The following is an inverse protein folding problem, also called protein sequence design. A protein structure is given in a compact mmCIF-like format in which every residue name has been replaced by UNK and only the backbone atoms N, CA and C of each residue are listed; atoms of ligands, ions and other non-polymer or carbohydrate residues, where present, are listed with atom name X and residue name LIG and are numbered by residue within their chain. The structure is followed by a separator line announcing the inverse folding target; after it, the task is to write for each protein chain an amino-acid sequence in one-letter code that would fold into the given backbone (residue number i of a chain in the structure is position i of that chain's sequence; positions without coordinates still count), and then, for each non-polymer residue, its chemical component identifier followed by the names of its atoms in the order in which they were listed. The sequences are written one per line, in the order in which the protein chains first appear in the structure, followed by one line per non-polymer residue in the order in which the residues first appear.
data_IF_926429296259
#
_entry.id   IF_926429296259
#
_cell.length_a   1.000
_cell.length_b   1.000
_cell.length_c   1.000
_cell.angle_alpha   90.00
_cell.angle_beta   90.00
_cell.angle_gamma   90.00
#
_symmetry.space_group_name_H-M   'P 1'
#
loop_
_entity.id
_entity.type
_entity.pdbx_description
1 polymer ?
#
# COMPACT_ATOMS: atom_id res chain seq x y z
N UNK A 1 -4.36 48.61 33.64
CA UNK A 1 -4.77 46.99 34.15
C UNK A 1 -4.84 46.05 33.04
N UNK A 2 -6.44 45.89 32.86
CA UNK A 2 -6.96 44.98 31.67
C UNK A 2 -6.10 44.74 30.50
N UNK A 3 -5.91 46.40 29.57
CA UNK A 3 -5.38 46.12 28.48
C UNK A 3 -3.82 45.45 28.66
N UNK A 4 -2.93 45.66 29.84
CA UNK A 4 -1.89 45.16 29.69
C UNK A 4 -1.87 43.69 30.52
N UNK A 5 -2.84 42.87 30.88
CA UNK A 5 -3.04 41.84 30.57
C UNK A 5 -3.53 41.15 29.47
N UNK A 6 -4.27 41.63 28.82
CA UNK A 6 -4.63 41.52 27.30
C UNK A 6 -3.50 41.33 26.49
N UNK A 7 -2.61 42.01 26.21
CA UNK A 7 -1.16 42.03 25.81
C UNK A 7 -0.25 40.93 26.38
N UNK A 8 -0.15 40.88 27.02
CA UNK A 8 0.97 40.00 27.70
C UNK A 8 0.47 38.46 27.58
N UNK A 9 -1.20 38.26 27.59
CA UNK A 9 -0.93 37.12 27.26
C UNK A 9 -1.39 36.34 25.59
N UNK A 10 -1.15 37.75 24.94
CA UNK A 10 -0.70 37.78 23.13
C UNK A 10 0.52 37.50 23.26
N UNK A 11 1.36 38.09 23.64
CA UNK A 11 2.79 38.04 23.56
C UNK A 11 3.28 36.81 24.21
N UNK A 12 2.68 36.16 25.14
CA UNK A 12 2.94 34.47 25.55
C UNK A 12 2.58 33.76 24.56
N UNK A 13 1.38 33.92 23.88
CA UNK A 13 0.79 33.16 22.96
C UNK A 13 1.82 33.15 21.90
N UNK A 14 2.09 34.03 21.23
CA UNK A 14 3.05 34.62 20.50
C UNK A 14 4.01 33.89 20.52
N UNK A 15 4.82 33.70 21.48
CA UNK A 15 5.78 33.38 21.95
C UNK A 15 6.08 31.66 21.29
N UNK A 16 4.59 31.07 22.17
CA UNK A 16 4.46 29.45 22.22
C UNK A 16 4.71 29.54 20.77
N UNK A 17 4.01 30.14 19.76
CA UNK A 17 3.57 29.95 18.92
C UNK A 17 5.19 30.01 17.24
N UNK A 18 5.87 30.95 18.30
CA UNK A 18 7.49 30.90 17.97
C UNK A 18 8.19 29.49 17.41
N UNK A 19 7.83 29.36 18.73
CA UNK A 19 8.97 28.09 19.64
C UNK A 19 8.11 26.92 19.11
N UNK A 20 7.13 26.70 18.45
CA UNK A 20 6.51 25.23 17.75
C UNK A 20 6.76 25.28 16.23
N UNK A 21 7.19 26.52 15.69
CA UNK A 21 7.70 27.09 14.58
C UNK A 21 9.37 26.80 14.57
N UNK A 22 9.73 26.89 14.96
CA UNK A 22 11.46 26.93 15.24
C UNK A 22 11.49 25.23 15.09
N UNK A 23 10.76 24.67 16.53
CA UNK A 23 10.36 22.99 16.53
C UNK A 23 10.67 22.62 15.34
N UNK A 24 9.80 22.84 15.22
CA UNK A 24 9.23 21.98 13.78
C UNK A 24 10.10 22.32 12.02
N UNK A 25 10.56 23.42 11.76
CA UNK A 25 12.16 23.51 11.31
C UNK A 25 13.11 23.10 11.50
N UNK A 26 13.28 22.79 12.93
CA UNK A 26 14.03 21.98 12.92
C UNK A 26 14.57 20.66 12.83
N UNK A 27 13.14 19.94 12.98
CA UNK A 27 12.80 18.77 12.38
C UNK A 27 13.03 18.32 11.11
N UNK A 28 12.65 19.79 10.37
CA UNK A 28 12.30 19.61 8.88
C UNK A 28 14.18 19.37 8.40
N UNK A 29 15.04 20.27 9.28
CA UNK A 29 16.27 20.51 8.95
C UNK A 29 16.95 19.05 9.19
N UNK A 30 17.06 18.56 10.08
CA UNK A 30 17.34 17.34 10.50
C UNK A 30 17.22 16.37 9.56
N UNK A 31 15.60 16.25 8.90
CA UNK A 31 15.06 15.37 7.83
C UNK A 31 16.65 15.77 6.31
N UNK A 32 15.91 16.85 6.29
CA UNK A 32 16.93 17.25 4.92
C UNK A 32 18.33 16.52 5.26
N UNK A 33 18.96 17.26 6.65
CA UNK A 33 20.73 17.03 6.42
C UNK A 33 20.54 15.37 6.32
N UNK A 34 19.83 14.01 7.20
CA UNK A 34 19.93 12.32 6.60
C UNK A 34 19.72 12.49 5.02
N UNK A 35 19.05 13.20 4.74
CA UNK A 35 18.16 12.83 3.65
C UNK A 35 19.93 13.05 2.31
N UNK A 36 20.82 14.29 3.07
CA UNK A 36 21.80 14.81 2.09
C UNK A 36 22.74 13.98 2.47
N UNK A 37 22.99 13.26 3.68
CA UNK A 37 24.25 12.93 4.13
C UNK A 37 23.79 11.25 3.19
N UNK A 38 22.30 10.74 2.81
CA UNK A 38 22.03 9.34 2.30
C UNK A 38 22.91 9.54 0.79
N UNK A 39 22.01 10.91 0.24
CA UNK A 39 22.47 10.77 -1.21
C UNK A 39 24.18 11.10 -1.26
N UNK A 40 25.07 11.70 -0.20
CA UNK A 40 26.29 11.93 -0.51
C UNK A 40 27.15 10.36 -0.55
N UNK A 41 26.37 9.25 0.22
CA UNK A 41 26.96 7.91 0.52
C UNK A 41 26.76 7.74 -0.72
N UNK A 42 25.26 7.34 -1.03
CA UNK A 42 24.74 6.65 -2.54
C UNK A 42 26.06 7.55 -3.86
N UNK A 43 26.04 9.03 -4.06
CA UNK A 43 27.04 9.61 -5.12
C UNK A 43 28.37 8.79 -4.70
N UNK A 44 28.84 8.72 -3.73
CA UNK A 44 30.04 8.42 -3.37
C UNK A 44 30.59 6.78 -3.69
N UNK A 45 29.54 5.95 -3.67
CA UNK A 45 29.37 4.43 -4.30
C UNK A 45 29.33 4.32 -5.94
N UNK A 46 28.56 5.71 -6.20
CA UNK A 46 28.31 5.70 -7.96
C UNK A 46 29.61 6.24 -8.26
N UNK A 47 30.16 7.26 -7.76
CA UNK A 47 31.71 7.46 -8.22
C UNK A 47 32.39 6.57 -8.06
N UNK A 48 32.56 5.46 -7.20
CA UNK A 48 33.73 4.45 -7.10
C UNK A 48 33.16 3.75 -7.96
N UNK A 49 32.24 2.92 -8.22
CA UNK A 49 31.96 2.01 -9.78
C UNK A 49 31.96 2.90 -10.79
N UNK A 50 31.65 4.36 -10.92
CA UNK A 50 32.21 4.53 -12.29
C UNK A 50 33.72 4.68 -12.93
N UNK A 51 34.13 4.80 -11.27
CA UNK A 51 35.35 4.85 -11.33
C UNK A 51 36.29 3.36 -11.92
N UNK A 52 35.97 2.56 -11.30
CA UNK A 52 36.44 0.81 -11.52
C UNK A 52 35.47 0.46 -13.41
N UNK A 53 34.42 1.17 -14.01
CA UNK A 53 33.95 1.07 -15.11
C UNK A 53 35.06 1.63 -15.98
N UNK A 54 35.15 3.31 -15.44
CA UNK A 54 36.21 3.44 -16.41
C UNK A 54 37.87 3.11 -16.75
N UNK A 55 38.17 2.14 -15.42
CA UNK A 55 39.63 2.06 -15.37
C UNK A 55 39.62 0.38 -15.78
N UNK A 56 38.17 -0.42 -16.37
CA UNK A 56 38.17 -1.63 -17.22
C UNK A 56 38.29 -1.02 -18.80
N UNK A 57 37.01 -0.04 -19.34
CA UNK A 57 37.14 0.24 -20.68
C UNK A 57 38.43 0.91 -20.94
N UNK A 58 39.36 1.34 -19.55
CA UNK A 58 40.65 1.74 -20.55
C UNK A 58 41.60 0.86 -20.96
N UNK A 59 41.27 -0.36 -20.09
CA UNK A 59 42.42 -1.64 -20.17
C UNK A 59 41.87 -1.99 -21.58
N UNK A 60 40.28 -2.38 -21.84
CA UNK A 60 39.72 -2.82 -23.23
C UNK A 60 40.46 -2.42 -24.15
N UNK A 61 40.20 -0.60 -24.21
CA UNK A 61 41.24 0.18 -24.96
C UNK A 61 42.33 -0.38 -25.69
N UNK A 62 43.57 -0.60 -24.70
CA UNK A 62 44.42 -1.23 -24.68
C UNK A 62 44.53 -2.20 -25.35
N UNK A 63 43.99 -3.44 -24.57
CA UNK A 63 43.95 -4.49 -25.55
C UNK A 63 43.88 -4.60 -27.23
N UNK A 64 42.27 -3.63 -27.19
CA UNK A 64 42.13 -3.52 -28.52
C UNK A 64 42.75 -2.75 -29.73
N UNK A 65 43.68 -1.95 -28.85
CA UNK A 65 45.08 -0.91 -29.47
C UNK A 65 46.05 -1.91 -29.84
N UNK A 66 46.40 -3.05 -28.90
CA UNK A 66 47.40 -3.92 -29.00
C UNK A 66 47.47 -4.76 -30.11
N UNK A 67 46.02 -5.50 -30.17
CA UNK A 67 45.25 -6.68 -30.82
C UNK A 67 45.25 -5.77 -32.32
N UNK A 68 45.28 -4.44 -32.81
CA UNK A 68 45.35 -4.19 -33.92
C UNK A 68 46.51 -3.59 -34.58
N UNK A 69 47.40 -3.75 -33.80
CA UNK A 69 48.61 -3.50 -34.22
C UNK A 69 49.71 -4.74 -34.84
N UNK A 70 48.86 -6.06 -34.00
CA UNK A 70 49.54 -7.27 -33.92
C UNK A 70 48.68 -7.70 -35.59
N UNK A 71 47.58 -7.03 -36.03
CA UNK A 71 46.66 -7.77 -36.88
C UNK A 71 47.24 -6.59 -38.00
N UNK A 72 47.52 -5.61 -37.87
CA UNK A 72 48.56 -4.83 -38.90
C UNK A 72 49.98 -5.56 -39.38
N UNK A 73 50.49 -5.86 -38.56
CA UNK A 73 52.14 -6.01 -38.61
C UNK A 73 51.62 -7.74 -39.12
N UNK A 74 50.89 -8.51 -39.19
CA UNK A 74 50.38 -9.98 -39.62
C UNK A 74 49.99 -9.25 -41.29
N UNK A 75 49.20 -8.37 -41.39
CA UNK A 75 48.51 -8.35 -42.69
C UNK A 75 49.95 -7.89 -43.34
N UNK A 76 50.63 -6.80 -42.87
CA UNK A 76 52.09 -6.12 -43.22
C UNK A 76 52.98 -7.60 -44.17
N UNK A 77 53.91 -8.85 -43.17
CA UNK A 77 54.16 -9.91 -43.32
C UNK A 77 53.93 -10.78 -44.41
N UNK A 78 51.65 -10.79 -44.67
CA UNK A 78 51.37 -11.55 -45.76
C UNK A 78 51.75 -10.98 -46.61
N UNK A 79 51.78 -9.79 -46.77
CA UNK A 79 51.43 -8.89 -48.20
C UNK A 79 52.94 -8.99 -48.93
N UNK A 80 54.32 -8.63 -47.78
CA UNK A 80 55.59 -8.84 -48.03
C UNK A 80 55.83 -10.21 -48.60
N UNK A 81 55.01 -11.26 -47.78
CA UNK A 81 55.43 -12.76 -48.46
C UNK A 81 54.92 -13.25 -49.40
N UNK A 82 53.54 -12.60 -50.06
CA UNK A 82 53.39 -12.61 -51.42
C UNK A 82 53.76 -12.38 -52.67
N UNK A 83 54.21 -11.34 -52.49
CA UNK A 83 55.08 -9.93 -53.11
C UNK A 83 56.50 -10.89 -53.28
N UNK A 84 56.89 -11.82 -52.35
CA UNK A 84 58.34 -12.33 -52.88
C UNK A 84 58.15 -13.52 -53.44
N UNK A 85 56.92 -14.65 -52.82
CA UNK A 85 56.77 -15.87 -53.49
C UNK A 85 56.25 -15.37 -54.88
N UNK A 86 55.49 -14.10 -55.43
CA UNK A 86 55.21 -13.78 -56.44
C UNK A 86 56.20 -13.62 -57.70
N UNK A 87 57.36 -12.84 -57.16
CA UNK A 87 58.55 -12.61 -57.65
C UNK A 87 59.73 -14.34 -57.98
N UNK A 88 59.29 -14.97 -56.78
CA UNK A 88 59.86 -15.87 -56.77
C UNK A 88 59.37 -17.53 -58.42
N UNK A 89 58.10 -16.88 -58.43
CA UNK A 89 56.96 -18.02 -59.08
C UNK A 89 57.55 -17.23 -60.50
N UNK A 90 57.50 -16.14 -60.84
CA UNK A 90 57.95 -15.14 -62.18
C UNK A 90 59.57 -15.65 -62.47
N UNK A 91 60.57 -15.67 -61.54
CA UNK A 91 61.32 -16.38 -61.81
C UNK A 91 61.69 -17.37 -62.38
N UNK A 92 60.54 -18.77 -61.71
CA UNK A 92 60.94 -19.99 -61.74
C UNK A 92 59.72 -20.20 -63.17
N UNK A 93 58.91 -18.98 -63.78
CA UNK A 93 58.17 -19.43 -65.16
C UNK A 93 59.24 -18.80 -65.75
N UNK A 94 60.04 -17.66 -65.73
CA UNK A 94 61.41 -17.60 -66.91
C UNK A 94 61.97 -18.26 -67.40
N UNK A 95 62.53 -19.05 -66.39
CA UNK A 95 63.77 -19.67 -66.17
C UNK A 95 63.22 -21.37 -66.82
N UNK A 96 62.26 -21.95 -67.11
CA UNK A 96 61.25 -22.95 -67.53
C UNK A 96 60.80 -22.63 -68.84
N UNK A 97 60.60 -21.55 -69.29
CA UNK A 97 60.53 -20.99 -70.84
C UNK A 97 61.32 -20.79 -71.56
N UNK A 98 62.86 -20.24 -70.45
CA UNK A 98 64.10 -20.64 -71.90
C UNK A 98 64.88 -21.51 -71.87
N UNK A 99 64.43 -22.57 -70.89
CA UNK A 99 64.80 -24.29 -70.90
C UNK A 99 63.99 -25.20 -72.09
N UNK A 100 62.62 -24.44 -72.17
CA UNK A 100 62.15 -25.27 -73.59
C UNK A 100 62.63 -24.86 -75.09
N UNK A 101 62.75 -23.43 -74.77
CA UNK A 101 63.56 -22.68 -76.14
C UNK A 101 64.80 -23.19 -76.68
N UNK A 102 65.68 -23.30 -75.70
CA UNK A 102 67.02 -24.06 -75.75
C UNK A 102 67.12 -25.66 -76.11
N UNK A 103 66.26 -26.03 -75.59
CA UNK A 103 66.04 -27.76 -75.39
C UNK A 103 64.78 -28.62 -76.12
N UNK A 104 63.81 -27.78 -76.43
CA UNK A 104 62.38 -28.32 -76.85
C UNK A 104 62.51 -28.97 -78.03
N UNK A 105 63.32 -28.02 -78.70
CA UNK A 105 63.40 -27.60 -80.38
C UNK A 105 61.88 -26.92 -80.94
N UNK A 106 61.72 -25.80 -79.71
CA UNK A 106 60.52 -25.27 -79.67
C UNK A 106 60.95 -23.37 -80.10
N UNK A 107 60.48 -22.67 -81.06
CA UNK A 107 60.07 -21.35 -80.94
C UNK A 107 61.13 -20.91 -80.50
N UNK A 108 61.49 -19.47 -80.43
CA UNK A 108 61.64 -18.20 -79.51
C UNK A 108 59.79 -17.29 -79.27
N UNK A 109 58.99 -18.10 -79.95
CA UNK A 109 57.93 -17.44 -79.76
C UNK A 109 57.08 -18.33 -79.14
N UNK A 110 57.11 -19.78 -78.53
CA UNK A 110 56.06 -20.66 -78.10
C UNK A 110 56.19 -20.51 -76.23
N UNK A 111 55.15 -20.08 -75.66
CA UNK A 111 54.90 -20.27 -74.54
C UNK A 111 54.03 -21.33 -74.09
N UNK A 112 54.82 -21.89 -73.01
CA UNK A 112 54.35 -22.95 -71.92
C UNK A 112 53.07 -22.06 -71.05
N UNK A 113 51.80 -22.55 -71.84
CA UNK A 113 50.65 -22.27 -70.69
C UNK A 113 50.54 -23.17 -69.69
N UNK A 114 50.36 -22.49 -68.68
CA UNK A 114 49.92 -22.99 -67.34
C UNK A 114 48.34 -22.96 -67.23
N UNK A 115 47.70 -23.59 -66.04
CA UNK A 115 46.53 -23.27 -65.70
C UNK A 115 46.21 -22.04 -65.20
N UNK A 116 45.69 -21.16 -65.51
CA UNK A 116 44.87 -20.49 -64.92
C UNK A 116 43.44 -19.67 -64.19
N UNK A 117 43.57 -19.78 -62.65
CA UNK A 117 42.39 -19.56 -62.09
C UNK A 117 41.66 -18.34 -61.74
N UNK A 118 41.06 -18.07 -61.69
CA UNK A 118 39.79 -16.57 -61.26
C UNK A 118 39.99 -16.84 -59.44
N UNK A 119 39.10 -15.25 -58.80
CA UNK A 119 39.37 -15.10 -57.76
C UNK A 119 38.74 -16.17 -57.19
N UNK A 120 38.46 -16.48 -55.84
CA UNK A 120 37.40 -17.08 -55.14
C UNK A 120 36.31 -16.33 -54.99
N UNK A 121 35.14 -17.64 -55.52
CA UNK A 121 33.54 -16.82 -54.75
C UNK A 121 33.52 -17.70 -53.69
N UNK A 122 32.62 -16.61 -52.87
CA UNK A 122 32.20 -17.30 -51.49
C UNK A 122 31.11 -17.95 -51.37
N UNK A 123 30.87 -19.33 -51.47
CA UNK A 123 29.85 -19.77 -50.93
C UNK A 123 29.10 -19.34 -49.46
N UNK A 124 27.90 -20.02 -49.71
CA UNK A 124 26.90 -19.90 -48.35
C UNK A 124 27.62 -20.18 -47.05
N UNK A 125 27.29 -19.88 -45.81
CA UNK A 125 28.07 -20.28 -44.91
C UNK A 125 26.81 -21.09 -44.03
N UNK A 126 27.59 -22.74 -43.35
CA UNK A 126 26.67 -23.68 -43.04
C UNK A 126 25.64 -22.81 -41.71
N UNK A 127 26.38 -22.02 -41.04
CA UNK A 127 25.90 -21.91 -39.85
C UNK A 127 25.91 -20.62 -39.88
N UNK A 128 24.47 -19.63 -39.10
CA UNK A 128 24.61 -18.12 -39.17
C UNK A 128 25.07 -17.76 -38.18
N UNK A 129 25.96 -18.64 -37.18
CA UNK A 129 26.80 -18.40 -35.56
C UNK A 129 27.50 -19.47 -35.14
N UNK A 130 28.05 -19.06 -34.25
CA UNK A 130 29.23 -19.66 -33.48
C UNK A 130 28.27 -20.44 -32.48
N UNK A 131 28.00 -21.78 -32.39
CA UNK A 131 27.79 -22.71 -31.34
C UNK A 131 28.09 -22.77 -30.40
N UNK A 132 27.07 -23.07 -29.16
CA UNK A 132 27.98 -23.43 -27.38
C UNK A 132 29.19 -24.25 -27.52
N UNK A 133 28.85 -25.16 -28.51
CA UNK A 133 30.14 -26.28 -28.61
C UNK A 133 31.32 -25.10 -29.44
N UNK A 134 31.52 -23.81 -29.69
CA UNK A 134 32.62 -23.43 -30.41
C UNK A 134 32.85 -23.52 -31.57
N UNK A 135 31.83 -24.20 -32.42
CA UNK A 135 31.96 -24.52 -33.66
C UNK A 135 31.86 -23.40 -34.59
N UNK A 136 32.42 -22.85 -35.35
CA UNK A 136 32.08 -22.10 -36.30
C UNK A 136 31.40 -22.61 -37.27
N UNK A 137 30.72 -22.14 -38.56
CA UNK A 137 30.58 -21.99 -39.65
C UNK A 137 31.40 -22.60 -40.48
N UNK A 138 30.61 -23.31 -41.57
CA UNK A 138 31.81 -23.72 -42.89
C UNK A 138 31.34 -23.21 -43.85
N UNK A 139 32.06 -22.45 -44.77
CA UNK A 139 31.86 -22.00 -46.02
C UNK A 139 32.86 -22.48 -46.93
N UNK A 140 32.04 -23.70 -48.45
CA UNK A 140 33.21 -23.77 -49.45
C UNK A 140 33.32 -22.52 -50.53
N UNK A 141 34.42 -22.40 -50.69
CA UNK A 141 34.82 -21.58 -51.30
C UNK A 141 35.37 -21.81 -52.63
N UNK A 142 34.96 -21.56 -54.01
CA UNK A 142 34.82 -21.86 -55.44
C UNK A 142 35.42 -21.02 -56.19
N UNK A 143 36.84 -21.31 -57.32
CA UNK A 143 37.16 -20.22 -58.46
C UNK A 143 37.45 -20.94 -59.70
N UNK A 144 36.82 -20.52 -60.26
CA UNK A 144 36.39 -20.51 -62.04
C UNK A 144 38.07 -20.94 -62.33
N UNK A 145 38.13 -22.17 -63.31
CA UNK A 145 39.61 -22.21 -64.24
C UNK A 145 38.99 -21.56 -65.14
N UNK A 146 40.41 -20.14 -65.19
CA UNK A 146 39.98 -19.02 -66.82
C UNK A 146 40.79 -19.90 -67.93
N UNK A 147 41.95 -20.94 -67.69
CA UNK A 147 42.56 -21.24 -68.96
C UNK A 147 43.01 -22.19 -68.44
N UNK A 148 43.29 -23.36 -69.70
CA UNK A 148 43.20 -25.04 -69.09
C UNK A 148 44.43 -25.29 -70.44
N UNK A 149 45.67 -25.78 -69.93
CA UNK A 149 47.13 -26.52 -70.93
C UNK A 149 46.58 -27.43 -71.57
N UNK A 150 46.48 -27.01 -73.21
CA UNK A 150 46.04 -27.90 -73.86
C UNK A 150 46.85 -28.84 -74.39
N UNK A 151 46.34 -30.15 -73.74
CA UNK A 151 47.18 -31.74 -73.39
C UNK A 151 47.54 -32.16 -74.94
N UNK A 152 46.81 -32.08 -76.35
CA UNK A 152 47.21 -32.24 -77.44
C UNK A 152 48.40 -31.65 -78.22
N UNK A 153 48.78 -30.64 -77.47
CA UNK A 153 49.84 -30.05 -78.10
C UNK A 153 51.09 -30.48 -77.24
N UNK A 154 52.68 -30.48 -77.37
CA UNK A 154 53.31 -30.68 -77.07
C UNK A 154 53.92 -29.70 -76.28
N UNK A 155 53.83 -28.77 -76.55
CA UNK A 155 53.99 -27.26 -75.45
C UNK A 155 52.61 -27.58 -74.33
N UNK A 156 51.43 -27.57 -74.62
CA UNK A 156 50.76 -27.73 -73.21
C UNK A 156 50.79 -29.06 -72.57
N UNK A 157 51.25 -30.38 -73.05
CA UNK A 157 51.78 -31.16 -72.05
C UNK A 157 52.30 -30.83 -71.07
N UNK A 158 53.60 -30.00 -71.25
CA UNK A 158 54.29 -29.38 -70.03
C UNK A 158 54.04 -28.55 -69.21
N UNK A 159 52.77 -28.31 -69.59
CA UNK A 159 51.82 -27.21 -68.72
C UNK A 159 51.59 -27.52 -66.90
N UNK A 160 51.45 -27.02 -66.14
CA UNK A 160 51.05 -26.96 -64.97
C UNK A 160 50.12 -27.30 -65.00
N UNK A 161 49.03 -28.37 -63.84
CA UNK A 161 48.21 -28.98 -63.79
C UNK A 161 47.60 -27.66 -62.85
N UNK A 162 45.98 -27.58 -62.71
CA UNK A 162 45.23 -26.34 -62.06
C UNK A 162 45.87 -26.71 -60.67
N UNK A 163 45.59 -25.29 -59.84
CA UNK A 163 45.52 -25.79 -58.74
C UNK A 163 44.64 -25.63 -57.86
N UNK A 164 44.12 -25.94 -56.60
CA UNK A 164 42.73 -26.41 -56.03
C UNK A 164 41.53 -25.41 -56.44
N UNK A 165 40.45 -25.72 -56.89
CA UNK A 165 39.55 -24.80 -57.37
C UNK A 165 38.46 -24.74 -56.28
N UNK A 166 38.36 -25.31 -55.50
CA UNK A 166 37.44 -25.93 -54.13
C UNK A 166 38.47 -25.55 -52.69
N UNK A 167 38.04 -25.04 -52.08
CA UNK A 167 38.44 -24.90 -50.43
C UNK A 167 37.49 -24.60 -49.96
N UNK A 168 37.90 -24.94 -48.46
CA UNK A 168 36.84 -25.34 -47.50
C UNK A 168 37.21 -23.83 -46.30
N UNK A 169 36.57 -22.91 -45.67
CA UNK A 169 36.94 -22.14 -44.69
C UNK A 169 35.98 -21.74 -43.57
N UNK A 170 36.29 -21.70 -42.62
CA UNK A 170 35.60 -21.05 -41.57
C UNK A 170 34.57 -19.97 -41.97
N UNK A 171 33.33 -19.68 -41.17
CA UNK A 171 32.77 -18.49 -41.68
C UNK A 171 31.72 -18.19 -40.11
N UNK A 172 31.04 -17.05 -40.04
CA UNK A 172 30.69 -16.65 -39.02
C UNK A 172 30.82 -16.72 -37.72
N UNK A 173 31.95 -15.89 -37.25
CA UNK A 173 32.64 -15.99 -35.96
C UNK A 173 31.71 -15.22 -34.28
N UNK A 174 30.37 -14.80 -35.06
CA UNK A 174 29.20 -14.30 -33.69
C UNK A 174 28.83 -15.27 -33.33
N UNK A 175 28.95 -15.40 -32.08
CA UNK A 175 28.56 -16.27 -31.22
C UNK A 175 26.68 -16.38 -31.38
N UNK A 176 26.49 -17.20 -31.12
CA UNK A 176 24.11 -17.52 -31.31
C UNK A 176 23.74 -16.47 -29.98
N UNK A 177 22.56 -16.25 -30.48
CA UNK A 177 21.82 -15.26 -28.82
C UNK A 177 21.66 -16.60 -28.09
N UNK A 178 21.82 -16.56 -26.81
CA UNK A 178 21.81 -17.07 -25.69
C UNK A 178 20.29 -16.72 -24.97
N UNK A 179 19.45 -17.13 -24.94
CA UNK A 179 18.53 -16.87 -23.78
C UNK A 179 18.45 -17.01 -22.36
N UNK A 180 18.04 -16.17 -21.56
CA UNK A 180 17.74 -16.16 -19.80
C UNK A 180 16.93 -17.55 -20.01
N UNK A 181 17.57 -18.41 -18.91
CA UNK A 181 16.98 -19.48 -18.07
C UNK A 181 16.90 -18.99 -17.24
N UNK A 182 15.50 -19.34 -16.22
CA UNK A 182 15.10 -19.02 -14.71
C UNK A 182 14.82 -20.46 -13.94
N UNK A 183 14.96 -20.85 -12.80
CA UNK A 183 14.16 -21.38 -12.29
C UNK A 183 12.78 -20.86 -12.09
N UNK A 184 12.30 -22.31 -11.46
CA UNK A 184 10.90 -22.23 -10.92
C UNK A 184 10.97 -21.58 -9.91
N UNK A 185 9.47 -20.49 -9.58
CA UNK A 185 9.43 -19.90 -8.36
C UNK A 185 9.43 -20.45 -7.00
N UNK A 186 9.67 -20.40 -6.61
CA UNK A 186 9.56 -20.67 -4.71
C UNK A 186 8.23 -20.91 -4.49
N UNK A 187 7.98 -21.22 -3.34
CA UNK A 187 6.63 -21.14 -2.77
C UNK A 187 6.33 -19.55 -2.50
N UNK A 188 5.49 -19.34 -1.86
CA UNK A 188 4.76 -17.89 -1.47
C UNK A 188 5.00 -18.07 0.18
N UNK A 189 5.97 -17.22 0.64
CA UNK A 189 6.83 -16.96 1.73
C UNK A 189 5.39 -16.50 3.11
N UNK A 190 5.83 -16.71 3.85
CA UNK A 190 4.41 -16.30 5.03
C UNK A 190 3.78 -14.98 4.67
N UNK A 191 2.64 -14.67 5.23
CA UNK A 191 2.54 -13.60 4.87
C UNK A 191 2.92 -12.90 6.22
N UNK A 192 3.73 -11.57 6.13
CA UNK A 192 4.17 -10.55 6.82
C UNK A 192 3.31 -9.79 8.60
N UNK A 193 1.91 -9.95 8.14
CA UNK A 193 0.70 -9.82 9.14
C UNK A 193 0.10 -10.75 8.94
N UNK A 194 -0.88 -11.37 10.17
CA UNK A 194 -1.69 -11.79 10.58
C UNK A 194 -2.97 -11.40 9.84
N UNK A 195 -3.15 -10.04 9.93
CA UNK A 195 -3.96 -9.33 9.90
C UNK A 195 -4.14 -7.82 9.49
N UNK A 196 -4.97 -6.80 9.13
CA UNK A 196 -4.59 -5.38 8.66
C UNK A 196 -3.52 -5.07 7.17
N UNK A 197 -3.79 -6.32 6.84
CA UNK A 197 -2.94 -5.93 5.38
C UNK A 197 -1.69 -6.14 5.72
N UNK A 198 -1.18 -7.25 4.94
CA UNK A 198 0.85 -7.93 4.79
C UNK A 198 0.88 -8.24 3.36
N UNK A 199 2.22 -8.31 3.09
CA UNK A 199 3.17 -8.44 1.90
C UNK A 199 3.56 -10.29 1.94
N UNK A 200 3.08 -10.95 1.14
CA UNK A 200 4.39 -12.33 0.78
C UNK A 200 5.23 -11.88 0.05
N UNK A 201 6.72 -12.61 -0.19
CA UNK A 201 6.98 -12.48 -1.22
C UNK A 201 7.43 -14.17 -1.90
N UNK A 202 7.77 -14.12 -2.87
CA UNK A 202 8.02 -14.90 -3.49
C UNK A 202 9.67 -14.86 -5.01
N UNK A 203 10.43 -15.45 -4.59
CA UNK A 203 11.78 -15.31 -5.28
C UNK A 203 12.22 -17.03 -6.36
N UNK A 204 13.12 -16.40 -7.62
CA UNK A 204 13.59 -17.55 -8.37
C UNK A 204 14.68 -16.96 -8.89
N UNK A 205 15.56 -17.85 -9.22
CA UNK A 205 16.73 -17.53 -9.62
C UNK A 205 17.35 -17.47 -11.06
N UNK A 206 17.98 -17.03 -11.56
CA UNK A 206 18.28 -17.21 -12.70
C UNK A 206 19.45 -18.23 -13.04
N UNK A 207 19.57 -19.14 -13.83
CA UNK A 207 20.06 -20.26 -14.33
C UNK A 207 20.95 -20.39 -14.95
N UNK A 208 20.62 -19.44 -16.32
CA UNK A 208 21.20 -18.87 -17.51
C UNK A 208 20.89 -17.58 -17.68
N UNK A 209 21.85 -17.04 -17.26
CA UNK A 209 21.94 -15.25 -18.10
C UNK A 209 21.72 -15.21 -19.53
N UNK A 210 21.15 -14.38 -20.02
CA UNK A 210 21.15 -13.72 -21.68
C UNK A 210 21.88 -13.59 -22.24
N UNK A 211 22.34 -13.67 -22.88
CA UNK A 211 23.82 -13.39 -23.95
C UNK A 211 23.56 -13.20 -24.99
N UNK A 212 24.83 -12.47 -25.87
CA UNK A 212 25.22 -12.15 -27.70
C UNK A 212 23.37 -11.95 -28.26
N UNK A 213 22.88 -11.06 -27.64
CA UNK A 213 21.64 -10.92 -27.95
C UNK A 213 20.45 -10.90 -27.67
N UNK A 214 20.06 -12.23 -26.80
CA UNK A 214 19.16 -13.24 -26.61
C UNK A 214 18.45 -12.76 -25.99
N UNK A 215 17.51 -12.92 -24.96
CA UNK A 215 16.44 -12.92 -24.17
C UNK A 215 16.55 -12.68 -23.11
N UNK A 216 16.65 -11.26 -22.35
CA UNK A 216 17.06 -10.86 -20.84
C UNK A 216 15.57 -11.81 -20.29
N UNK A 217 16.87 -11.88 -18.77
CA UNK A 217 15.87 -12.21 -17.60
C UNK A 217 14.92 -11.33 -17.16
N UNK A 218 13.75 -11.97 -16.24
CA UNK A 218 12.43 -11.09 -16.20
C UNK A 218 13.23 -11.18 -14.73
N UNK A 219 11.96 -10.93 -13.98
CA UNK A 219 12.12 -10.03 -12.25
C UNK A 219 12.35 -11.34 -11.69
N UNK A 220 13.22 -11.49 -10.66
CA UNK A 220 14.01 -12.68 -10.10
C UNK A 220 12.61 -12.34 -8.94
N UNK A 221 11.90 -11.34 -8.02
CA UNK A 221 11.82 -11.44 -6.75
C UNK A 221 9.64 -10.77 -6.96
N UNK A 222 9.20 -11.46 -6.53
CA UNK A 222 7.60 -10.80 -6.92
C UNK A 222 7.10 -11.01 -5.19
N UNK A 223 5.97 -9.65 -5.21
CA UNK A 223 5.14 -9.22 -3.67
C UNK A 223 4.00 -9.31 -4.33
N UNK A 224 3.16 -9.93 -3.39
CA UNK A 224 1.50 -9.47 -3.11
C UNK A 224 0.85 -9.35 -2.24
N UNK A 225 -0.01 -8.76 -2.25
CA UNK A 225 -0.77 -8.35 -0.83
C UNK A 225 -1.52 -9.83 -0.52
N UNK A 226 -1.79 -9.70 1.14
CA UNK A 226 -2.51 -10.63 1.68
C UNK A 226 -2.55 -10.34 2.91
N UNK A 227 -3.85 -11.22 3.95
CA UNK A 227 -3.66 -10.65 5.40
C UNK A 227 -4.84 -9.80 5.02
N UNK A 228 -5.83 -8.93 4.19
CA UNK A 228 -6.58 -7.49 3.98
C UNK A 228 -7.85 -7.62 5.25
N UNK A 229 -7.77 -8.50 5.85
CA UNK A 229 -9.00 -8.70 6.72
C UNK A 229 -8.55 -8.18 8.31
N UNK A 230 -9.51 -6.89 8.55
CA UNK A 230 -8.83 -5.85 9.58
C UNK A 230 -8.82 -6.62 10.88
N UNK A 231 -8.00 -6.29 11.81
CA UNK A 231 -7.63 -6.56 13.15
C UNK A 231 -8.41 -6.89 13.91
N UNK A 232 -8.56 -7.54 14.66
CA UNK A 232 -9.96 -7.58 16.09
C UNK A 232 -9.60 -6.99 17.30
N UNK A 233 -10.15 -5.58 17.65
CA UNK A 233 -10.04 -4.83 18.32
C UNK A 233 -11.29 -4.44 19.22
N UNK A 234 -11.29 -4.72 20.39
CA UNK A 234 -12.16 -4.44 21.55
C UNK A 234 -12.19 -2.62 21.69
N UNK A 235 -13.38 -2.32 21.80
CA UNK A 235 -13.67 -1.08 22.35
C UNK A 235 -12.61 -0.18 23.50
N UNK A 236 -12.49 0.51 23.38
CA UNK A 236 -11.55 1.32 24.75
C UNK A 236 -12.68 2.22 24.96
N UNK A 237 -12.79 2.43 26.38
CA UNK A 237 -13.29 3.84 27.06
C UNK A 237 -12.90 4.73 27.16
N UNK A 238 -12.86 6.15 26.94
CA UNK A 238 -12.53 7.16 27.22
C UNK A 238 -12.75 7.52 28.84
N UNK A 239 -12.05 8.79 29.44
CA UNK A 239 -11.95 9.35 30.95
C UNK A 239 -13.48 9.22 31.19
N UNK A 240 -13.93 9.40 32.21
CA UNK A 240 -15.07 10.06 33.28
C UNK A 240 -15.55 10.92 32.79
N UNK A 241 -16.65 11.32 32.92
CA UNK A 241 -17.22 12.50 33.30
C UNK A 241 -17.16 13.68 34.33
N UNK A 242 -17.04 14.69 34.61
CA UNK A 242 -17.65 14.94 36.43
C UNK A 242 -18.48 14.37 36.64
N UNK A 243 -19.01 14.54 37.95
CA UNK A 243 -20.23 14.31 38.70
C UNK A 243 -21.36 15.27 38.06
N UNK A 244 -22.71 14.46 37.78
CA UNK A 244 -23.66 15.40 37.97
C UNK A 244 -24.34 15.54 39.58
N UNK A 245 -24.67 16.93 39.32
CA UNK A 245 -25.74 17.43 40.36
C UNK A 245 -26.17 15.96 41.15
N UNK A 246 -26.25 16.45 42.86
CA UNK A 246 -26.81 14.95 43.45
C UNK A 246 -28.37 15.05 42.90
N UNK A 247 -28.94 13.93 42.97
CA UNK A 247 -30.60 13.69 42.63
C UNK A 247 -31.38 14.56 43.72
N UNK A 248 -31.22 14.25 45.15
CA UNK A 248 -31.58 14.54 46.28
C UNK A 248 -30.76 15.92 46.55
N UNK A 249 -31.51 16.88 47.30
CA UNK A 249 -30.66 17.86 47.82
C UNK A 249 -30.64 17.36 49.66
N UNK A 250 -31.22 16.93 50.12
CA UNK A 250 -31.45 16.00 51.59
C UNK A 250 -32.61 14.71 51.52
N UNK A 251 -32.54 13.66 52.70
CA UNK A 251 -33.10 13.50 53.17
C UNK A 251 -34.01 13.33 53.87
N UNK A 252 -35.63 13.48 53.35
CA UNK A 252 -36.52 14.01 53.97
C UNK A 252 -37.28 13.28 55.31
N UNK A 253 -36.88 12.45 55.75
CA UNK A 253 -36.91 11.69 57.11
C UNK A 253 -35.75 10.76 56.97
N UNK A 254 -35.64 10.28 58.46
CA UNK A 254 -34.57 9.38 58.94
C UNK A 254 -34.64 7.92 58.13
N UNK A 255 -35.68 7.35 57.34
CA UNK A 255 -35.58 6.23 56.67
C UNK A 255 -35.94 6.72 55.25
N UNK A 256 -35.51 7.67 54.88
CA UNK A 256 -35.38 8.07 53.24
C UNK A 256 -33.52 7.87 52.96
N UNK A 257 -33.84 6.78 51.92
CA UNK A 257 -32.34 7.02 51.08
C UNK A 257 -31.73 8.30 50.32
N UNK A 258 -30.91 8.49 50.74
CA UNK A 258 -29.69 9.39 50.08
C UNK A 258 -29.77 9.86 48.47
N UNK A 259 -29.22 10.60 48.15
CA UNK A 259 -29.61 11.13 46.69
C UNK A 259 -27.93 10.25 46.10
N UNK A 260 -27.90 10.29 44.66
CA UNK A 260 -26.97 10.08 44.06
C UNK A 260 -27.03 10.90 42.73
N UNK A 261 -25.61 10.64 42.64
CA UNK A 261 -25.07 11.65 41.63
C UNK A 261 -24.50 10.83 40.48
N UNK A 262 -24.85 10.80 39.23
CA UNK A 262 -23.88 10.26 37.85
C UNK A 262 -22.71 10.85 37.63
N UNK A 263 -22.06 9.87 37.04
CA UNK A 263 -21.30 10.12 35.49
C UNK A 263 -21.00 9.07 34.86
N UNK A 264 -21.08 9.73 33.23
CA UNK A 264 -20.82 8.50 32.16
C UNK A 264 -19.38 8.70 31.61
N UNK A 265 -18.82 7.90 30.52
CA UNK A 265 -17.52 7.64 30.32
C UNK A 265 -18.23 7.66 28.26
N UNK A 266 -17.21 8.18 27.66
CA UNK A 266 -17.91 8.02 26.14
C UNK A 266 -17.17 6.91 25.44
N UNK A 267 -17.42 5.68 24.90
CA UNK A 267 -16.76 5.08 24.01
C UNK A 267 -16.01 6.09 22.86
N UNK A 268 -14.52 5.86 22.82
CA UNK A 268 -13.62 6.46 22.40
C UNK A 268 -12.99 5.49 20.82
N UNK A 269 -13.19 4.49 21.22
CA UNK A 269 -12.74 3.64 19.47
C UNK A 269 -13.87 2.48 19.70
N UNK A 270 -14.65 2.31 19.04
CA UNK A 270 -15.42 1.56 18.47
C UNK A 270 -14.67 -0.27 18.05
N UNK A 271 -15.00 -1.45 18.54
CA UNK A 271 -14.63 -2.62 18.30
C UNK A 271 -14.83 -3.19 16.69
N UNK A 272 -14.09 -3.12 16.33
CA UNK A 272 -13.82 -3.90 14.90
C UNK A 272 -13.53 -5.66 15.02
N UNK A 273 -13.83 -6.17 14.10
CA UNK A 273 -13.95 -7.33 13.72
C UNK A 273 -13.79 -8.37 14.55
N UNK A 274 -14.95 -8.77 15.23
CA UNK A 274 -15.19 -9.39 16.16
C UNK A 274 -15.08 -9.16 17.64
N UNK A 275 -14.50 -7.76 18.03
CA UNK A 275 -14.19 -7.39 19.10
C UNK A 275 -15.53 -7.10 20.17
N UNK A 276 -15.14 -6.67 21.42
CA UNK A 276 -17.00 -6.45 21.87
C UNK A 276 -16.47 -4.85 23.00
N UNK A 277 -17.69 -4.73 22.77
CA UNK A 277 -17.75 -3.28 23.84
C UNK A 277 -18.60 -3.66 24.82
N UNK A 278 -18.11 -2.94 25.84
CA UNK A 278 -18.65 -3.07 27.52
C UNK A 278 -19.99 -2.34 27.26
N UNK A 279 -20.97 -3.33 27.76
CA UNK A 279 -22.71 -2.82 28.35
C UNK A 279 -22.79 -1.50 28.75
N UNK A 280 -23.69 -0.95 28.83
CA UNK A 280 -23.82 0.46 29.07
C UNK A 280 -23.62 0.27 30.53
N UNK A 281 -23.73 -0.57 31.25
CA UNK A 281 -23.23 -0.51 32.78
C UNK A 281 -21.93 -0.27 33.39
N UNK A 282 -21.35 -1.00 31.93
CA UNK A 282 -19.58 -0.04 32.13
C UNK A 282 -19.29 1.09 31.68
N UNK A 283 -20.03 1.99 31.31
CA UNK A 283 -20.47 3.34 30.85
C UNK A 283 -21.27 4.31 31.81
N UNK A 284 -21.77 3.70 33.07
CA UNK A 284 -22.59 4.68 33.99
C UNK A 284 -22.00 4.31 35.83
N UNK A 285 -21.67 4.92 35.92
CA UNK A 285 -21.53 5.36 37.54
C UNK A 285 -22.06 6.29 38.33
N UNK A 286 -22.96 5.51 39.36
CA UNK A 286 -23.29 5.81 40.39
C UNK A 286 -22.42 6.41 42.35
N UNK A 287 -22.94 7.21 42.62
CA UNK A 287 -22.01 7.41 43.80
C UNK A 287 -22.85 8.34 44.55
N UNK A 288 -23.20 7.90 45.83
CA UNK A 288 -24.17 8.63 46.72
C UNK A 288 -23.72 9.79 47.52
N UNK A 289 -24.87 10.53 47.89
CA UNK A 289 -24.49 12.29 48.24
C UNK A 289 -25.61 12.67 48.82
N UNK A 290 -25.51 13.59 49.66
CA UNK A 290 -26.56 14.95 50.60
C UNK A 290 -26.98 12.90 51.62
N UNK A 291 -26.08 12.90 52.15
CA UNK A 291 -27.24 11.62 53.62
C UNK A 291 -27.67 12.53 54.51
N UNK A 292 -27.23 13.72 54.67
CA UNK A 292 -28.26 14.73 55.45
C UNK A 292 -29.51 14.75 55.47
N UNK A 293 -30.33 14.61 56.71
CA UNK A 293 -32.02 15.07 56.65
C UNK A 293 -32.23 16.71 56.61
N UNK A 294 -33.44 16.50 55.61
CA UNK A 294 -33.49 18.49 55.46
C UNK A 294 -34.07 18.77 56.83
N UNK A 295 -33.73 20.17 56.61
CA UNK A 295 -34.08 21.05 57.82
C UNK A 295 -35.74 21.13 58.21
N UNK A 296 -36.14 21.18 59.13
CA UNK A 296 -37.66 21.57 59.37
C UNK A 296 -38.59 22.15 58.97
N UNK A 297 -37.68 23.78 59.00
CA UNK A 297 -37.84 24.53 58.53
C UNK A 297 -37.94 24.30 57.08
N UNK A 298 -38.71 24.29 55.98
CA UNK A 298 -39.26 24.08 54.70
C UNK A 298 -39.57 25.49 53.96
N UNK A 299 -39.68 26.36 54.42
CA UNK A 299 -39.12 27.96 53.89
C UNK A 299 -38.18 28.69 53.30
N UNK A 300 -36.78 27.58 54.23
CA UNK A 300 -35.81 28.09 53.92
C UNK A 300 -35.36 27.36 52.32
N UNK A 301 -35.92 26.06 52.04
CA UNK A 301 -35.58 25.84 50.71
C UNK A 301 -36.56 25.90 49.39
N UNK A 302 -35.33 26.74 48.95
CA UNK A 302 -35.17 27.52 47.26
C UNK A 302 -35.48 26.41 46.55
N UNK A 303 -36.32 25.62 45.26
CA UNK A 303 -36.44 25.08 44.94
C UNK A 303 -35.55 25.53 43.14
N UNK A 304 -34.25 25.30 43.13
CA UNK A 304 -33.80 26.25 41.69
C UNK A 304 -33.60 25.42 40.76
N UNK A 305 -33.95 24.00 40.86
CA UNK A 305 -33.95 23.19 39.47
C UNK A 305 -35.40 22.85 38.73
N UNK A 306 -35.21 22.59 37.86
CA UNK A 306 -37.03 22.20 37.18
C UNK A 306 -37.25 20.98 37.30
N UNK A 307 -38.66 20.76 37.77
CA UNK A 307 -38.77 19.66 38.02
C UNK A 307 -39.89 19.00 37.41
N UNK A 308 -39.28 17.93 36.42
CA UNK A 308 -40.63 16.82 35.68
C UNK A 308 -41.18 15.81 36.53
N UNK A 309 -42.42 15.82 36.89
CA UNK A 309 -43.10 14.84 37.83
C UNK A 309 -43.78 14.29 36.61
N UNK A 310 -43.79 12.95 36.48
CA UNK A 310 -44.32 12.33 35.72
C UNK A 310 -45.57 11.10 36.69
N UNK A 311 -46.90 11.76 36.55
CA UNK A 311 -47.76 10.92 37.12
C UNK A 311 -47.80 9.68 36.37
N UNK A 312 -48.12 8.40 36.89
CA UNK A 312 -48.70 6.84 36.37
C UNK A 312 -49.98 6.86 37.13
N UNK A 313 -51.35 6.73 36.04
CA UNK A 313 -52.16 6.00 36.61
C UNK A 313 -52.51 4.86 36.50
N UNK A 314 -52.72 3.71 37.06
CA UNK A 314 -52.81 2.17 36.70
C UNK A 314 -54.30 1.92 36.97
N UNK A 315 -54.59 1.13 35.30
CA UNK A 315 -56.07 1.46 35.07
C UNK A 315 -56.64 -0.05 36.17
N UNK A 316 -55.77 -0.70 36.22
CA UNK A 316 -56.00 -1.85 37.67
C UNK A 316 -56.65 -1.29 38.67
N UNK A 317 -58.21 -1.79 39.20
CA UNK A 317 -58.94 -1.38 40.19
C UNK A 317 -58.36 -1.83 41.50
N UNK A 318 -57.34 -2.18 42.26
CA UNK A 318 -56.54 -2.30 43.48
C UNK A 318 -56.73 -1.87 44.17
N UNK A 319 -56.76 -0.77 44.41
CA UNK A 319 -56.50 0.81 45.39
C UNK A 319 -58.77 0.73 45.76
N UNK A 320 -58.61 0.78 46.77
CA UNK A 320 -60.04 0.58 47.50
C UNK A 320 -61.24 -0.87 47.80
N UNK A 321 -61.81 -0.91 48.42
CA UNK A 321 -62.83 -1.82 48.49
C UNK A 321 -63.94 -2.38 47.72
N UNK A 322 -64.03 -0.91 47.25
CA UNK A 322 -65.17 -0.87 45.77
C UNK A 322 -65.32 -0.90 44.47
N UNK A 323 -64.03 -1.21 44.23
CA UNK A 323 -63.88 -1.55 42.75
C UNK A 323 -63.89 0.19 42.00
N UNK A 324 -63.48 1.27 42.67
CA UNK A 324 -63.48 2.62 41.97
C UNK A 324 -62.19 3.09 42.07
N UNK A 325 -60.99 2.56 42.51
CA UNK A 325 -60.29 2.93 43.06
C UNK A 325 -59.28 3.42 41.86
N UNK A 326 -59.51 3.44 40.43
CA UNK A 326 -59.26 4.34 39.25
C UNK A 326 -59.69 5.71 39.50
N UNK A 327 -61.26 5.84 39.97
CA UNK A 327 -61.59 7.39 39.70
C UNK A 327 -61.22 7.79 41.02
N UNK A 328 -60.58 7.26 42.09
CA UNK A 328 -59.96 7.53 43.02
C UNK A 328 -58.86 8.27 42.79
N UNK A 329 -57.70 7.71 42.14
CA UNK A 329 -56.43 8.04 41.57
C UNK A 329 -56.79 9.37 40.97
N UNK A 330 -57.90 9.34 40.00
CA UNK A 330 -58.12 10.46 38.84
C UNK A 330 -58.57 11.38 40.06
N UNK A 331 -59.60 11.56 40.96
CA UNK A 331 -59.70 12.61 42.37
C UNK A 331 -58.39 13.13 42.91
N UNK A 332 -57.29 11.92 43.27
CA UNK A 332 -56.25 12.50 44.01
C UNK A 332 -55.59 13.46 42.47
N UNK A 333 -54.85 12.44 41.91
CA UNK A 333 -54.17 13.19 40.92
C UNK A 333 -54.92 14.65 40.36
N UNK A 334 -56.37 14.93 40.22
CA UNK A 334 -56.84 15.96 40.21
C UNK A 334 -56.72 17.26 41.26
N UNK A 335 -56.54 16.81 42.36
CA UNK A 335 -56.39 17.52 43.56
C UNK A 335 -55.11 18.03 43.96
N UNK A 336 -54.37 17.31 43.32
CA UNK A 336 -52.79 17.58 43.24
C UNK A 336 -52.65 18.48 42.36
N UNK A 337 -52.59 18.22 40.78
CA UNK A 337 -53.00 19.21 39.92
C UNK A 337 -53.84 20.44 40.06
N UNK A 338 -54.75 20.81 40.98
CA UNK A 338 -55.04 21.68 41.56
C UNK A 338 -54.37 22.43 42.25
N UNK A 339 -54.05 21.57 43.55
CA UNK A 339 -52.94 22.50 44.91
C UNK A 339 -51.09 22.88 43.94
N UNK A 340 -51.15 22.07 42.79
CA UNK A 340 -49.79 22.22 42.18
C UNK A 340 -49.83 23.59 41.43
N UNK A 341 -48.63 24.52 41.83
CA UNK A 341 -47.94 25.97 40.83
C UNK A 341 -47.43 25.28 39.05
N UNK A 342 -48.22 25.57 38.44
CA UNK A 342 -47.95 25.08 37.33
C UNK A 342 -47.47 26.37 36.11
N UNK A 343 -46.07 26.51 35.26
CA UNK A 343 -45.89 27.54 34.49
C UNK A 343 -47.11 28.20 33.61
N UNK A 344 -48.03 27.54 33.53
CA UNK A 344 -48.89 28.30 32.72
C UNK A 344 -49.89 28.89 33.20
N UNK A 345 -49.98 29.16 34.91
CA UNK A 345 -50.92 29.75 35.49
C UNK A 345 -50.76 31.08 35.42
N UNK A 346 -51.47 32.35 34.70
CA UNK A 346 -50.96 33.01 34.56
C UNK A 346 -51.27 34.17 36.12
N UNK A 347 -50.46 34.39 36.38
CA UNK A 347 -50.70 35.25 37.92
C UNK A 347 -49.49 35.67 38.77
N UNK A 348 -48.39 34.92 38.81
CA UNK A 348 -47.52 34.82 39.62
C UNK A 348 -45.68 35.34 38.85
N UNK A 349 -45.84 36.52 38.46
CA UNK A 349 -44.39 36.72 37.83
C UNK A 349 -42.95 36.85 38.71
N UNK A 350 -42.56 35.78 38.68
CA UNK A 350 -41.72 35.16 39.16
C UNK A 350 -40.78 33.65 39.35
N UNK A 351 -41.22 32.49 38.52
CA UNK A 351 -40.76 31.15 38.56
C UNK A 351 -40.54 31.09 36.56
N UNK A 352 -39.00 31.70 36.68
CA UNK A 352 -38.55 31.30 35.20
C UNK A 352 -37.66 29.58 35.03
N UNK A 353 -38.10 29.12 35.93
CA UNK A 353 -37.97 27.59 36.43
C UNK A 353 -39.42 26.59 37.25
N UNK A 354 -40.01 26.19 36.87
CA UNK A 354 -40.91 25.54 36.95
C UNK A 354 -41.06 24.05 36.90
N UNK A 355 -42.36 23.39 37.96
CA UNK A 355 -42.46 22.05 38.00
C UNK A 355 -43.26 21.44 36.64
N UNK A 356 -42.96 20.83 35.97
CA UNK A 356 -43.51 20.38 34.48
C UNK A 356 -44.49 18.72 35.04
N UNK A 357 -45.52 18.51 34.86
CA UNK A 357 -46.59 17.31 34.90
C UNK A 357 -46.40 16.32 33.81
N UNK A 358 -46.54 15.34 33.66
CA UNK A 358 -46.93 14.56 32.75
C UNK A 358 -47.86 13.55 33.22
N UNK A 359 -48.81 12.85 32.63
CA UNK A 359 -50.31 12.04 32.87
C UNK A 359 -49.76 10.84 31.84
N UNK A 360 -49.27 9.82 32.18
CA UNK A 360 -49.23 8.30 31.75
C UNK A 360 -50.77 7.48 31.91
N UNK A 361 -51.25 6.79 31.60
CA UNK A 361 -51.95 5.62 31.61
C UNK A 361 -51.65 4.32 31.44
N UNK A 362 -51.88 3.69 32.37
CA UNK A 362 -51.53 2.01 31.91
C UNK A 362 -52.70 1.64 32.22
N UNK A 363 -52.66 0.95 30.46
CA UNK A 363 -53.41 -0.19 30.50
C UNK A 363 -53.78 -1.40 31.05
N UNK A 364 -54.90 -2.45 31.01
CA UNK A 364 -54.62 -3.65 31.88
C UNK A 364 -54.17 -4.39 30.99
N UNK A 365 -53.77 -4.25 29.61
CA UNK A 365 -52.48 -4.86 28.44
C UNK A 365 -51.34 -4.53 28.64
N UNK A 366 -50.97 -3.66 29.82
CA UNK A 366 -49.31 -3.35 29.67
C UNK A 366 -48.94 -2.71 28.96
N UNK A 367 -49.42 -1.99 28.24
CA UNK A 367 -49.40 -1.01 26.89
C UNK A 367 -49.53 1.04 27.77
N UNK A 368 -48.78 1.78 28.12
CA UNK A 368 -48.48 2.63 28.58
C UNK A 368 -48.73 3.84 27.30
N UNK A 369 -49.97 4.81 27.85
CA UNK A 369 -50.84 5.55 26.95
C UNK A 369 -50.77 7.30 27.55
N UNK A 370 -49.69 7.94 26.86
CA UNK A 370 -49.44 9.28 27.25
C UNK A 370 -51.06 9.90 27.08
N UNK A 371 -51.61 9.85 28.07
CA UNK A 371 -52.96 10.86 28.61
C UNK A 371 -52.71 12.40 28.06
N UNK A 372 -51.53 12.92 28.84
CA UNK A 372 -51.12 14.13 28.81
C UNK A 372 -49.64 14.17 28.75
N UNK A 373 -48.74 14.86 27.48
CA UNK A 373 -47.44 15.15 27.56
C UNK A 373 -46.69 15.76 28.40
N UNK A 374 -45.44 15.91 29.21
CA UNK A 374 -45.07 16.72 30.02
C UNK A 374 -45.07 17.92 30.18
N UNK A 375 -45.65 19.14 30.68
CA UNK A 375 -46.17 20.21 30.25
C UNK A 375 -46.24 21.18 31.29
N UNK A 376 -46.67 22.31 31.27
CA UNK A 376 -47.03 23.83 32.40
C UNK A 376 -48.28 23.98 32.27
N UNK A 377 -49.07 23.75 31.19
CA UNK A 377 -50.29 23.94 31.26
C UNK A 377 -51.67 23.10 31.52
N UNK A 378 -52.12 23.70 32.74
CA UNK A 378 -52.93 22.60 34.06
C UNK A 378 -54.16 22.03 32.81
N UNK A 379 -55.25 22.94 32.42
CA UNK A 379 -56.19 22.36 31.59
C UNK A 379 -55.66 21.69 30.51
N UNK A 380 -54.21 21.41 29.74
CA UNK A 380 -54.23 20.16 28.78
C UNK A 380 -53.78 19.03 29.93
N UNK A 381 -53.68 19.20 30.92
CA UNK A 381 -53.17 17.85 31.96
C UNK A 381 -54.43 17.47 32.75
N UNK A 382 -55.69 18.46 33.08
CA UNK A 382 -56.33 17.93 33.24
C UNK A 382 -57.59 17.58 32.56
N UNK A 383 -57.21 18.03 31.41
CA UNK A 383 -58.50 17.55 29.87
C UNK A 383 -57.84 16.22 29.82
N UNK A 384 -56.57 15.95 29.58
CA UNK A 384 -55.90 14.56 29.46
C UNK A 384 -56.35 13.39 30.83
N UNK A 385 -56.22 13.88 31.76
CA UNK A 385 -56.95 13.26 33.24
C UNK A 385 -58.54 13.06 32.63
N UNK A 386 -59.45 14.35 32.34
CA UNK A 386 -60.91 14.16 32.08
C UNK A 386 -61.11 12.93 30.77
N UNK A 387 -59.99 12.83 30.18
CA UNK A 387 -59.85 12.15 29.04
C UNK A 387 -59.51 10.19 28.98
N UNK A 388 -59.02 10.46 30.39
CA UNK A 388 -58.59 9.40 31.19
C UNK A 388 -59.46 8.41 31.41
N UNK A 389 -59.77 7.40 30.35
CA UNK A 389 -60.89 6.25 30.74
C UNK A 389 -60.36 4.71 31.49
N UNK A 390 -61.32 4.08 32.01
CA UNK A 390 -60.87 3.05 32.36
C UNK A 390 -60.34 2.13 30.98
N UNK A 391 -59.04 1.70 30.94
CA UNK A 391 -58.99 0.75 29.61
C UNK A 391 -60.25 -0.95 30.06
N UNK A 392 -60.63 -1.00 28.75
CA UNK A 392 -61.98 -2.00 28.99
C UNK A 392 -61.16 -3.46 29.19
N UNK A 393 -61.99 -4.18 30.00
CA UNK A 393 -61.80 -5.14 30.48
C UNK A 393 -61.57 -6.24 29.61
N UNK A 394 -59.90 -6.23 28.84
CA UNK A 394 -59.27 -7.64 28.33
C UNK A 394 -58.76 -8.32 29.63
N UNK A 395 -58.94 -9.42 30.09
CA UNK A 395 -58.50 -10.10 31.03
C UNK A 395 -57.24 -10.27 31.53
N UNK A 396 -57.02 -10.36 32.96
CA UNK A 396 -55.36 -10.33 33.16
C UNK A 396 -54.54 -10.96 32.95
N UNK A 397 -53.60 -10.60 32.26
CA UNK A 397 -52.51 -11.26 32.06
C UNK A 397 -51.30 -11.00 32.71
N UNK A 398 -50.82 -11.89 33.76
CA UNK A 398 -49.80 -11.67 34.32
C UNK A 398 -48.73 -10.96 34.15
N UNK A 399 -47.99 -9.85 35.19
CA UNK A 399 -47.23 -9.48 35.26
C UNK A 399 -46.10 -9.75 34.77
N UNK A 400 -45.33 -9.59 33.56
CA UNK A 400 -43.99 -9.77 33.69
C UNK A 400 -42.85 -7.99 33.85
N UNK A 401 -42.41 -7.75 34.50
CA UNK A 401 -41.38 -6.59 34.39
C UNK A 401 -40.80 -6.68 33.63
N UNK A 402 -40.22 -6.38 32.31
CA UNK A 402 -39.22 -6.18 31.88
C UNK A 402 -38.54 -4.65 31.74
#
# INVERSE_FOLDING_TARGET
VGRLADATAKLAQHEVRCRAQVDELNEQLRGEVEQLSHLQSILGQAVSAGAELRALAGARDAEMAELRRQAEEQQRQCTETSARLEREACGIVKTRQALVWKFAGASNSSVVQDCEVGTWALGPCSKSCTGTDGQRGVQVMTRPVILQPDRSTQLGRLGASCPPTRMVAACNDIPCPVDCVMSQWSEWAGCSKRCGGGDQYRTRSVVRAGLHGGSSCGVTAESRACNLQTCRQDCTLGAWTEWGACSKRCRWNSAALPGHARRTRPVVALARSGGSCPGEEASRQYRECNPHACPQDLSTLNCTADQDIMTIIAGGGSLGSAGDGFEQQRRLIRDVLGRSLLPGDAGRAGALNGTRYGLLVLGGTGRSRVAAPLGGNRQQLLGGLAAAARPESGAPTAWGLQ
#
